data_IF_766989086406
#
_entry.id   IF_766989086406
#
_cell.length_a   1.000
_cell.length_b   1.000
_cell.length_c   1.000
_cell.angle_alpha   90.00
_cell.angle_beta   90.00
_cell.angle_gamma   90.00
#
_symmetry.space_group_name_H-M   'P 1'
#
loop_
_entity.id
_entity.type
_entity.pdbx_description
1 polymer ?
#
# COMPACT_ATOMS: atom_id res chain seq x y z
N UNK A 1 -13.35 -8.55 -15.85
CA UNK A 1 -12.74 -7.40 -14.80
C UNK A 1 -11.63 -8.61 -14.78
N UNK A 2 -10.21 -7.68 -13.95
CA UNK A 2 -9.53 -8.48 -13.57
C UNK A 2 -9.72 -8.71 -11.76
N UNK A 3 -10.25 -9.63 -11.91
CA UNK A 3 -10.57 -9.96 -10.34
C UNK A 3 -9.51 -9.88 -9.25
N UNK A 4 -8.40 -10.76 -9.50
CA UNK A 4 -7.35 -10.83 -8.90
C UNK A 4 -6.86 -9.29 -8.49
N UNK A 5 -6.30 -8.54 -9.53
CA UNK A 5 -5.66 -7.04 -9.46
C UNK A 5 -6.44 -6.25 -8.30
N UNK A 6 -8.05 -6.76 -8.44
CA UNK A 6 -8.39 -5.56 -7.49
C UNK A 6 -8.22 -5.81 -6.04
N UNK A 7 -8.39 -7.63 -5.91
CA UNK A 7 -8.15 -8.01 -5.06
C UNK A 7 -6.71 -7.38 -3.90
N UNK A 8 -5.70 -7.52 -5.38
CA UNK A 8 -4.23 -7.10 -4.34
C UNK A 8 -4.23 -5.85 -4.24
N UNK A 9 -4.96 -5.06 -4.75
CA UNK A 9 -5.59 -3.52 -4.40
C UNK A 9 -6.04 -3.34 -3.07
N UNK A 10 -7.20 -4.26 -3.21
CA UNK A 10 -7.72 -3.94 -1.88
C UNK A 10 -7.19 -4.32 -0.60
N UNK A 11 -6.56 -5.52 -0.88
CA UNK A 11 -5.58 -6.11 0.47
C UNK A 11 -4.59 -5.07 0.69
N UNK A 12 -3.77 -4.57 -0.09
CA UNK A 12 -2.84 -3.64 0.10
C UNK A 12 -3.44 -2.44 1.05
N UNK A 13 -4.71 -1.88 0.73
CA UNK A 13 -5.32 -0.35 1.37
C UNK A 13 -5.87 -1.21 2.34
N UNK A 14 -6.39 -2.22 2.71
CA UNK A 14 -7.03 -3.06 4.18
C UNK A 14 -5.52 -2.71 5.23
N UNK A 15 -4.12 -2.90 4.73
CA UNK A 15 -3.05 -3.21 5.37
C UNK A 15 -2.84 -1.89 5.57
N UNK A 16 -2.41 -1.25 4.86
CA UNK A 16 -2.14 0.30 4.66
C UNK A 16 -3.21 1.15 5.95
N UNK A 17 -4.47 0.82 5.41
CA UNK A 17 -5.62 1.66 6.60
C UNK A 17 -5.40 0.95 8.14
N UNK A 18 -4.57 -0.73 8.16
CA UNK A 18 -4.43 -1.13 10.03
C UNK A 18 -3.38 -0.42 10.24
N UNK A 19 -2.02 -0.15 9.26
CA UNK A 19 -0.86 0.69 10.21
C UNK A 19 -1.30 2.33 10.41
N UNK A 20 -2.13 2.72 9.70
CA UNK A 20 -2.36 3.91 9.91
C UNK A 20 -3.64 4.28 11.23
N UNK A 21 -4.19 2.93 11.34
CA UNK A 21 -4.95 2.70 12.61
C UNK A 21 -4.13 2.73 14.10
N UNK A 22 -2.92 1.77 13.84
CA UNK A 22 -1.90 1.95 14.80
C UNK A 22 -1.04 3.02 15.05
N UNK A 23 -1.31 3.70 14.33
CA UNK A 23 -0.25 5.27 14.40
C UNK A 23 -1.02 5.98 15.12
N UNK A 24 -2.76 5.86 15.00
CA UNK A 24 -3.72 7.54 15.37
C UNK A 24 -3.86 6.76 16.66
N UNK A 25 -4.42 5.48 16.93
CA UNK A 25 -4.75 4.98 17.91
C UNK A 25 -4.21 4.73 19.61
N UNK A 26 -2.73 5.24 19.95
CA UNK A 26 -1.74 5.20 21.00
C UNK A 26 -0.92 4.76 21.22
N UNK A 27 0.24 5.32 20.94
CA UNK A 27 1.57 5.40 21.19
C UNK A 27 2.65 6.92 21.03
N UNK A 28 4.19 6.17 21.45
CA UNK A 28 4.96 7.06 20.77
C UNK A 28 4.59 7.68 19.72
N UNK A 29 4.63 8.52 18.48
CA UNK A 29 4.30 8.78 17.24
C UNK A 29 5.94 8.39 16.80
N UNK A 30 5.89 7.45 16.37
CA UNK A 30 7.15 6.79 15.36
C UNK A 30 6.59 6.91 13.73
N UNK A 31 6.78 8.25 13.24
CA UNK A 31 6.24 8.45 12.26
C UNK A 31 7.15 8.02 11.01
N UNK A 32 8.56 7.84 11.00
CA UNK A 32 9.40 6.98 10.06
C UNK A 32 8.86 5.69 10.20
N UNK A 33 9.30 4.86 11.59
CA UNK A 33 8.64 3.44 11.04
C UNK A 33 7.55 3.04 10.65
N UNK A 34 6.47 4.33 10.57
CA UNK A 34 5.32 4.31 10.38
C UNK A 34 4.88 4.14 8.79
N UNK A 35 5.96 5.19 8.22
CA UNK A 35 6.28 5.35 6.95
C UNK A 35 7.22 4.43 6.20
N UNK A 36 8.04 3.79 7.02
CA UNK A 36 8.57 2.80 6.14
C UNK A 36 7.72 1.70 5.90
N UNK A 37 6.80 1.30 7.20
CA UNK A 37 5.62 -0.17 7.06
C UNK A 37 5.10 0.24 5.65
N UNK A 38 4.69 1.87 5.78
CA UNK A 38 3.57 2.07 4.41
C UNK A 38 4.09 1.91 3.07
N UNK A 39 5.62 2.09 3.02
CA UNK A 39 6.00 2.09 2.09
C UNK A 39 6.23 0.39 1.80
N UNK A 40 6.74 -0.51 2.58
CA UNK A 40 6.33 -1.76 2.74
C UNK A 40 5.35 -2.79 2.03
N UNK A 41 3.80 -2.22 2.42
CA UNK A 41 3.04 -2.22 1.60
C UNK A 41 2.77 -1.50 0.25
N UNK A 42 2.76 -0.56 0.26
CA UNK A 42 2.81 0.20 -1.44
C UNK A 42 3.18 0.40 -2.68
N UNK A 43 4.41 -0.20 -2.28
CA UNK A 43 5.48 -0.22 -3.22
C UNK A 43 6.09 -1.92 -3.07
N UNK A 44 4.95 -2.55 -2.94
CA UNK A 44 4.95 -3.93 -3.62
C UNK A 44 4.88 -4.16 -5.00
N UNK A 45 5.96 -4.91 -5.54
CA UNK A 45 5.95 -5.14 -6.78
C UNK A 45 4.99 -5.95 -7.20
N UNK A 46 3.96 -6.84 -6.44
CA UNK A 46 2.13 -7.21 -7.21
C UNK A 46 1.53 -6.19 -7.19
N UNK A 47 1.62 -5.26 -6.58
CA UNK A 47 0.23 -4.31 -6.07
C UNK A 47 0.76 -3.19 -7.29
N UNK A 48 1.99 -3.27 -7.48
CA UNK A 48 2.29 -2.14 -8.20
C UNK A 48 2.17 -2.58 -9.73
N UNK A 49 2.24 -3.80 -9.95
CA UNK A 49 2.13 -4.16 -11.16
C UNK A 49 0.48 -4.48 -11.14
N UNK A 50 -0.29 -4.86 -10.23
CA UNK A 50 -1.93 -4.97 -10.46
C UNK A 50 -1.98 -3.44 -10.51
N UNK A 51 -1.90 -2.62 -10.32
CA UNK A 51 -2.54 -1.20 -10.19
C UNK A 51 -2.19 -0.58 -11.87
N UNK A 52 -0.85 -0.92 -12.12
CA UNK A 52 -0.44 -0.74 -13.88
C UNK A 52 -1.75 -1.21 -14.64
N UNK A 53 -1.91 -2.59 -14.40
CA UNK A 53 -2.69 -3.38 -15.04
C UNK A 53 -4.06 -2.66 -14.99
N UNK A 54 -5.04 -2.47 -13.53
CA UNK A 54 -5.95 -1.67 -13.22
C UNK A 54 -6.54 -0.86 -14.23
N UNK A 55 -5.23 0.41 -14.16
CA UNK A 55 -5.17 1.86 -14.37
C UNK A 55 -5.14 1.77 -16.46
N UNK A 56 -4.63 0.83 -16.34
CA UNK A 56 -4.20 1.25 -18.16
C UNK A 56 -2.52 2.28 -18.03
N UNK A 57 -2.39 2.47 -17.14
CA UNK A 57 -1.62 3.73 -17.09
C UNK A 57 -0.59 3.23 -16.17
N UNK A 58 0.85 3.42 -16.09
CA UNK A 58 2.00 3.36 -15.00
C UNK A 58 2.04 4.17 -14.50
N UNK A 59 1.85 3.23 -13.13
CA UNK A 59 1.67 3.99 -11.72
C UNK A 59 3.13 3.67 -10.89
N UNK A 60 3.73 4.81 -10.26
CA UNK A 60 5.16 5.04 -9.79
C UNK A 60 5.51 4.52 -9.05
N UNK A 61 6.52 3.33 -9.12
CA UNK A 61 7.31 3.04 -7.52
C UNK A 61 7.42 4.20 -6.85
N UNK A 62 6.66 4.61 -5.18
CA UNK A 62 7.07 5.43 -4.41
C UNK A 62 8.47 5.18 -3.89
N UNK A 63 9.08 4.38 -4.04
CA UNK A 63 10.91 4.36 -4.03
C UNK A 63 11.26 3.38 -4.82
N UNK A 64 13.03 3.84 -5.68
CA UNK A 64 13.41 3.46 -6.43
C UNK A 64 14.41 2.23 -6.17
#
# INVERSE_FOLDING_TARGET
MNTPDVETALRALEDARRILGRYVDRGPRDPEGTLERLLAVLDREDLVKALDRINGRRVIRLVE
#
